data_IF_882052171773
#
_entry.id   IF_882052171773
#
_cell.length_a   1.000
_cell.length_b   1.000
_cell.length_c   1.000
_cell.angle_alpha   90.00
_cell.angle_beta   90.00
_cell.angle_gamma   90.00
#
_symmetry.space_group_name_H-M   'P 1'
#
loop_
_entity.id
_entity.type
_entity.pdbx_description
1 polymer ?
#
# COMPACT_ATOMS: atom_id res chain seq x y z
N UNK A 1 -17.42 -6.37 -2.60
CA UNK A 1 -16.83 -7.72 -2.76
C UNK A 1 -16.58 -8.07 -1.49
N UNK A 2 -16.81 -9.36 -1.06
CA UNK A 2 -16.67 -9.88 0.67
C UNK A 2 -15.04 -10.55 0.19
N UNK A 3 -14.49 -10.50 1.68
CA UNK A 3 -12.67 -10.01 2.14
C UNK A 3 -12.93 -11.78 1.97
N UNK A 4 -13.10 -12.74 1.99
CA UNK A 4 -12.98 -14.12 1.55
C UNK A 4 -12.16 -14.84 0.63
N UNK A 5 -12.50 -14.04 -0.54
CA UNK A 5 -11.86 -14.40 -1.75
C UNK A 5 -10.42 -14.59 -1.48
N UNK A 6 -9.71 -14.18 -0.80
CA UNK A 6 -7.92 -13.60 -0.86
C UNK A 6 -7.18 -14.96 -0.06
N UNK A 7 -8.08 -15.50 0.46
CA UNK A 7 -7.00 -16.25 0.95
C UNK A 7 -6.94 -18.03 0.72
N UNK A 8 -8.07 -18.33 0.14
CA UNK A 8 -7.94 -19.73 -0.57
C UNK A 8 -7.87 -19.53 -2.40
N UNK A 9 -6.50 -19.44 -1.99
CA UNK A 9 -5.64 -20.33 -3.67
C UNK A 9 -4.30 -20.68 -3.38
N UNK A 10 -3.84 -21.80 -3.81
CA UNK A 10 -2.61 -22.44 -3.81
C UNK A 10 -2.30 -22.06 -5.28
N UNK A 11 -2.57 -21.35 -5.86
CA UNK A 11 -2.21 -20.54 -6.95
C UNK A 11 -1.39 -19.42 -6.60
N UNK A 12 -0.41 -18.87 -7.15
CA UNK A 12 0.26 -17.67 -7.03
C UNK A 12 -0.71 -16.40 -7.22
N UNK A 13 -1.21 -15.58 -6.47
CA UNK A 13 -1.78 -14.13 -6.68
C UNK A 13 -1.47 -13.15 -8.42
N UNK A 14 -0.48 -14.02 -9.50
CA UNK A 14 0.05 -13.55 -10.43
C UNK A 14 -1.13 -14.28 -11.60
N UNK A 15 -2.17 -15.33 -11.09
CA UNK A 15 -2.83 -15.98 -12.19
C UNK A 15 -3.97 -16.08 -11.65
N UNK A 16 -4.93 -15.30 -10.93
CA UNK A 16 -5.82 -14.95 -10.61
C UNK A 16 -6.82 -14.68 -11.52
N UNK A 17 -8.48 -14.93 -11.73
CA UNK A 17 -9.40 -14.49 -12.17
C UNK A 17 -9.33 -13.20 -11.98
N UNK A 18 -9.27 -12.20 -11.30
CA UNK A 18 -9.57 -10.92 -11.54
C UNK A 18 -8.46 -10.63 -12.16
N UNK A 19 -7.18 -10.92 -12.53
CA UNK A 19 -5.81 -10.56 -13.33
C UNK A 19 -6.19 -10.65 -14.43
N UNK A 20 -7.00 -11.78 -15.41
CA UNK A 20 -7.77 -11.67 -16.68
C UNK A 20 -8.71 -11.01 -16.65
N UNK A 21 -9.12 -10.54 -15.79
CA UNK A 21 -10.46 -9.96 -16.02
C UNK A 21 -9.69 -8.34 -16.54
N UNK A 22 -8.90 -7.61 -15.47
CA UNK A 22 -8.27 -6.67 -15.52
C UNK A 22 -7.40 -6.58 -17.24
N UNK A 23 -6.70 -7.77 -17.14
CA UNK A 23 -6.07 -7.43 -18.74
C UNK A 23 -6.70 -7.24 -19.75
N UNK A 24 -8.31 -7.68 -19.82
CA UNK A 24 -8.97 -7.70 -21.11
C UNK A 24 -9.60 -5.77 -20.94
N UNK A 25 -9.52 -5.13 -20.04
CA UNK A 25 -9.69 -4.04 -19.88
C UNK A 25 -8.76 -3.12 -21.16
N UNK A 26 -7.15 -3.64 -21.43
CA UNK A 26 -6.32 -2.92 -22.22
C UNK A 26 -5.89 -3.53 -23.29
N UNK A 27 -6.78 -4.44 -23.73
CA UNK A 27 -6.32 -5.24 -24.92
C UNK A 27 -6.36 -4.67 -25.88
N UNK A 28 -5.62 -5.11 -26.71
CA UNK A 28 -5.07 -3.86 -28.17
C UNK A 28 -4.72 -2.52 -28.09
N UNK A 29 -4.47 -2.26 -26.76
CA UNK A 29 -3.51 -0.96 -26.21
C UNK A 29 -5.04 0.26 -25.83
N UNK A 30 -6.71 -0.54 -25.76
CA UNK A 30 -7.10 0.48 -25.13
C UNK A 30 -7.15 0.67 -24.23
N UNK A 31 -7.44 2.26 -23.88
CA UNK A 31 -6.90 3.09 -22.45
C UNK A 31 -8.48 2.22 -21.59
N UNK A 32 -8.20 2.39 -20.29
CA UNK A 32 -9.08 2.17 -19.56
C UNK A 32 -9.23 3.46 -18.32
N UNK A 33 -10.29 3.22 -17.58
CA UNK A 33 -10.87 4.43 -16.76
C UNK A 33 -10.83 3.31 -15.32
N UNK A 34 -9.97 4.68 -14.40
CA UNK A 34 -10.16 3.83 -12.55
C UNK A 34 -10.31 5.16 -11.89
N UNK A 35 -10.99 4.64 -11.44
CA UNK A 35 -11.52 5.58 -9.87
C UNK A 35 -11.21 4.90 -8.85
N UNK A 36 -10.43 5.85 -8.28
CA UNK A 36 -9.87 5.64 -6.88
C UNK A 36 -9.35 6.83 -5.37
N UNK A 37 -9.71 6.50 -4.19
CA UNK A 37 -9.28 7.56 -2.88
C UNK A 37 -8.19 7.79 -3.34
N UNK A 38 -7.81 8.99 -3.24
CA UNK A 38 -6.44 9.25 -2.72
C UNK A 38 -5.64 9.16 -1.76
N UNK A 39 -5.01 8.35 -1.45
CA UNK A 39 -4.65 7.71 -0.43
C UNK A 39 -3.77 8.79 0.47
N UNK A 40 -3.74 9.88 0.96
CA UNK A 40 -2.65 10.54 1.49
C UNK A 40 -3.32 10.98 3.34
N UNK A 41 -2.30 11.01 4.22
CA UNK A 41 -2.54 11.30 5.08
C UNK A 41 -3.05 12.06 5.47
N UNK A 42 -3.47 13.48 5.06
CA UNK A 42 -3.88 14.67 5.30
C UNK A 42 -5.60 14.54 4.96
N UNK A 43 -6.25 13.24 4.37
CA UNK A 43 -7.06 12.92 3.48
C UNK A 43 -7.72 11.74 4.18
N UNK A 44 -7.01 11.39 5.50
CA UNK A 44 -7.65 9.83 6.08
C UNK A 44 -7.94 10.86 7.47
N UNK A 45 -8.36 11.66 7.91
CA UNK A 45 -8.82 12.51 9.23
C UNK A 45 -10.19 13.11 8.60
N UNK A 46 -11.04 13.15 9.62
CA UNK A 46 -12.48 13.40 9.39
C UNK A 46 -12.97 15.10 8.87
N UNK A 47 -11.90 15.88 9.54
CA UNK A 47 -11.98 17.54 9.44
C UNK A 47 -12.24 17.62 7.82
N UNK A 48 -13.03 18.77 7.61
CA UNK A 48 -12.82 19.35 6.62
C UNK A 48 -11.72 20.50 6.42
N UNK A 49 -10.97 20.52 5.24
CA UNK A 49 -9.84 21.67 5.08
C UNK A 49 -10.87 22.80 4.67
N UNK A 50 -10.06 24.01 5.46
CA UNK A 50 -10.66 25.55 5.92
C UNK A 50 -10.54 26.47 4.26
N UNK A 51 -11.43 27.42 4.29
CA UNK A 51 -11.31 28.05 3.13
C UNK A 51 -10.30 28.54 2.54
N UNK A 52 -9.66 29.21 1.73
CA UNK A 52 -8.73 29.68 1.38
C UNK A 52 -6.94 29.08 1.80
N UNK A 53 -7.25 27.71 1.80
CA UNK A 53 -6.35 27.21 1.82
C UNK A 53 -5.76 26.83 0.77
N UNK A 54 -4.68 26.89 -0.54
CA UNK A 54 -4.00 26.00 -1.29
C UNK A 54 -3.61 24.95 -1.15
N UNK A 55 -3.69 23.81 -2.10
CA UNK A 55 -3.60 22.50 -1.58
C UNK A 55 -2.76 21.85 -3.14
N UNK A 56 -1.65 22.00 -3.20
CA UNK A 56 -0.82 20.97 -4.17
C UNK A 56 -0.61 19.63 -4.26
N UNK A 57 -1.51 18.99 -5.25
CA UNK A 57 -0.81 17.43 -5.17
C UNK A 57 -0.12 17.45 -6.44
N UNK A 58 1.02 16.57 -6.19
CA UNK A 58 2.21 16.15 -7.28
C UNK A 58 2.01 14.03 -7.04
N UNK A 59 1.60 13.95 -7.86
CA UNK A 59 1.45 12.15 -8.25
C UNK A 59 2.22 12.11 -9.29
N UNK A 60 3.36 11.08 -9.38
CA UNK A 60 4.62 10.23 -9.83
C UNK A 60 4.18 9.18 -10.00
N UNK A 61 3.83 8.76 -11.03
CA UNK A 61 3.90 7.10 -11.77
C UNK A 61 5.01 6.28 -11.51
N UNK A 62 5.05 5.10 -10.69
CA UNK A 62 5.95 4.26 -10.64
C UNK A 62 6.27 3.56 -12.50
N UNK A 63 7.61 3.02 -12.35
CA UNK A 63 8.29 2.34 -13.68
C UNK A 63 7.62 1.63 -14.05
N UNK A 64 7.07 1.35 -15.60
CA UNK A 64 6.15 0.60 -15.97
C UNK A 64 6.37 -1.02 -15.56
N UNK A 65 7.40 -1.50 -15.34
CA UNK A 65 7.87 -2.46 -15.27
C UNK A 65 7.35 -2.86 -13.96
N UNK A 66 7.23 -1.83 -12.56
CA UNK A 66 6.24 -1.93 -11.55
C UNK A 66 4.71 -2.08 -11.58
N UNK A 67 4.28 -1.58 -12.24
CA UNK A 67 2.89 -1.32 -12.85
C UNK A 67 2.08 -2.23 -13.47
N UNK A 68 2.91 -3.02 -15.07
CA UNK A 68 2.40 -3.72 -15.42
C UNK A 68 2.97 -5.29 -15.04
N UNK A 69 2.26 -6.13 -15.39
CA UNK A 69 2.51 -7.70 -15.48
C UNK A 69 2.19 -8.18 -16.49
N UNK A 70 3.11 -9.26 -16.98
CA UNK A 70 2.92 -9.77 -18.34
C UNK A 70 2.87 -11.66 -17.61
N UNK A 71 2.73 -12.12 -16.55
CA UNK A 71 2.33 -13.05 -16.46
C UNK A 71 1.45 -14.09 -17.17
N UNK A 72 2.02 -15.09 -17.75
CA UNK A 72 1.35 -16.40 -18.24
C UNK A 72 1.15 -15.51 -19.94
N UNK A 73 2.26 -15.18 -20.55
CA UNK A 73 2.03 -14.23 -21.65
C UNK A 73 3.08 -15.54 -22.39
N UNK A 74 2.73 -16.45 -23.20
CA UNK A 74 3.55 -18.07 -23.87
C UNK A 74 4.33 -17.24 -24.82
N UNK A 75 3.73 -16.69 -25.52
CA UNK A 75 3.97 -16.58 -27.05
C UNK A 75 5.38 -15.99 -27.06
N UNK A 76 6.42 -16.19 -27.65
CA UNK A 76 7.66 -15.43 -27.81
C UNK A 76 7.79 -14.16 -28.32
N UNK A 77 6.49 -13.69 -28.93
CA UNK A 77 6.61 -12.28 -29.73
C UNK A 77 6.25 -11.20 -28.52
N UNK A 78 5.27 -11.72 -27.55
CA UNK A 78 4.31 -10.79 -26.37
C UNK A 78 5.11 -11.04 -25.63
N UNK A 79 6.07 -11.98 -25.51
CA UNK A 79 7.03 -11.49 -24.42
C UNK A 79 8.53 -10.47 -24.62
N UNK A 80 8.44 -10.61 -25.62
CA UNK A 80 9.51 -9.41 -26.38
C UNK A 80 9.14 -8.13 -26.55
N UNK A 81 7.79 -8.24 -26.38
CA UNK A 81 6.90 -6.43 -26.74
C UNK A 81 7.36 -6.13 -25.26
N UNK A 82 7.92 -4.65 -25.49
CA UNK A 82 7.88 -3.52 -24.31
C UNK A 82 6.49 -3.02 -24.26
N UNK A 83 6.08 -2.96 -22.80
CA UNK A 83 4.40 -2.63 -22.51
C UNK A 83 4.66 -0.87 -21.65
N UNK A 84 4.41 -0.19 -22.21
CA UNK A 84 4.64 1.40 -21.27
C UNK A 84 3.78 1.99 -21.07
N UNK A 85 3.24 2.05 -19.54
CA UNK A 85 2.36 2.53 -18.82
C UNK A 85 2.19 4.12 -18.56
N UNK A 86 1.23 4.87 -19.16
CA UNK A 86 1.01 6.21 -19.43
C UNK A 86 -0.48 7.06 -18.61
N UNK A 87 -0.04 7.68 -18.13
CA UNK A 87 -1.37 8.39 -17.55
C UNK A 87 -2.09 9.44 -18.75
N UNK A 88 -2.92 9.24 -19.30
CA UNK A 88 -3.47 9.92 -20.29
C UNK A 88 -4.09 10.97 -19.73
N UNK A 89 -5.54 10.97 -18.47
CA UNK A 89 -5.85 12.00 -18.22
C UNK A 89 -6.01 11.86 -16.61
N UNK A 90 -6.12 12.54 -15.79
CA UNK A 90 -6.82 12.77 -14.85
C UNK A 90 -7.02 13.77 -14.09
N UNK A 91 -8.39 13.73 -13.31
CA UNK A 91 -9.72 14.79 -12.94
C UNK A 91 -9.29 13.99 -11.78
N UNK A 92 -9.59 15.08 -10.44
CA UNK A 92 -10.14 14.56 -8.81
C UNK A 92 -11.19 15.57 -8.22
N UNK A 93 -12.06 14.76 -8.10
CA UNK A 93 -13.39 15.34 -7.49
C UNK A 93 -13.73 15.58 -5.88
N UNK A 94 -13.72 16.63 -5.64
CA UNK A 94 -13.50 17.33 -3.73
C UNK A 94 -14.99 16.67 -3.81
N UNK A 95 -15.33 17.01 -2.55
CA UNK A 95 -17.01 17.16 -2.01
C UNK A 95 -16.56 19.01 -1.57
N UNK A 96 -17.21 20.01 -1.99
CA UNK A 96 -16.95 21.29 -1.06
C UNK A 96 -18.56 21.10 0.04
N UNK A 97 -18.59 22.09 0.99
CA UNK A 97 -19.53 22.14 1.97
C UNK A 97 -19.52 23.57 1.61
N UNK A 98 -20.85 24.09 1.64
CA UNK A 98 -21.47 25.72 1.72
C UNK A 98 -21.91 25.87 3.33
N UNK A 99 -21.91 26.70 3.43
CA UNK A 99 -21.81 27.44 4.97
C UNK A 99 -22.39 28.22 5.22
N UNK A 100 -23.37 28.50 5.80
CA UNK A 100 -24.42 30.04 6.46
C UNK A 100 -23.18 30.95 6.74
N UNK A 101 -23.54 32.16 6.00
CA UNK A 101 -22.78 33.26 6.53
C UNK A 101 -21.98 33.55 8.28
N UNK A 102 -23.15 33.53 8.43
CA UNK A 102 -22.85 33.53 10.01
C UNK A 102 -22.10 32.90 10.76
N UNK A 103 -22.10 31.75 10.70
CA UNK A 103 -21.00 30.47 10.70
C UNK A 103 -19.49 30.52 10.08
N UNK A 104 -19.30 30.94 8.73
CA UNK A 104 -18.20 31.49 7.78
C UNK A 104 -17.46 32.55 8.77
N UNK A 105 -18.33 33.31 9.32
CA UNK A 105 -18.00 34.48 9.82
C UNK A 105 -17.11 33.97 10.93
N UNK A 106 -17.87 33.46 12.14
CA UNK A 106 -17.08 32.89 13.25
C UNK A 106 -16.15 32.33 13.05
N UNK A 107 -16.01 31.17 11.96
CA UNK A 107 -14.74 30.55 11.86
C UNK A 107 -13.61 31.88 11.17
N UNK A 108 -14.21 32.20 10.72
CA UNK A 108 -12.69 33.66 10.13
C UNK A 108 -12.40 34.25 11.41
N UNK A 109 -12.67 34.41 12.35
CA UNK A 109 -12.49 35.55 13.49
C UNK A 109 -11.69 34.88 14.31
N UNK A 110 -12.10 33.22 14.63
CA UNK A 110 -11.19 32.03 15.11
C UNK A 110 -9.95 31.75 14.51
N UNK A 111 -9.72 32.15 13.02
CA UNK A 111 -8.86 31.75 12.37
C UNK A 111 -7.85 33.09 13.02
N UNK A 112 -8.17 33.94 13.15
CA UNK A 112 -7.49 35.27 13.72
C UNK A 112 -6.56 35.14 14.77
N UNK A 113 -7.23 34.18 15.78
CA UNK A 113 -6.73 33.83 17.27
C UNK A 113 -6.23 33.05 17.04
N UNK A 114 -6.57 31.66 16.43
CA UNK A 114 -5.85 30.37 16.87
C UNK A 114 -6.01 29.71 15.69
N UNK A 115 -5.04 29.15 14.80
CA UNK A 115 -4.87 28.31 13.78
C UNK A 115 -5.38 27.50 13.85
N UNK A 116 -6.40 26.84 12.48
CA UNK A 116 -6.40 25.47 12.08
C UNK A 116 -5.72 24.32 12.29
N UNK A 117 -5.89 23.15 13.30
CA UNK A 117 -4.79 22.12 13.88
C UNK A 117 -5.56 21.21 13.16
N UNK A 118 -4.92 20.12 12.04
CA UNK A 118 -5.32 19.04 11.91
C UNK A 118 -4.33 17.86 12.41
N UNK A 119 -5.31 17.10 13.03
CA UNK A 119 -4.57 15.60 13.41
C UNK A 119 -4.37 14.86 12.63
N UNK A 120 -3.55 14.34 11.91
CA UNK A 120 -2.37 13.57 11.22
C UNK A 120 -2.08 12.55 11.34
N UNK A 121 -2.21 10.92 11.45
CA UNK A 121 -1.63 9.49 11.78
C UNK A 121 -1.17 9.66 10.56
N UNK A 122 0.60 9.73 10.44
CA UNK A 122 1.18 9.10 9.71
C UNK A 122 1.54 7.79 9.50
N UNK A 123 1.15 7.43 8.05
CA UNK A 123 2.01 5.98 7.49
C UNK A 123 3.12 5.62 6.66
N UNK A 124 4.23 5.60 7.40
CA UNK A 124 5.35 5.26 6.87
C UNK A 124 5.64 3.99 6.17
N UNK A 125 6.56 3.63 5.16
CA UNK A 125 6.74 2.29 4.49
C UNK A 125 8.57 2.27 4.92
N UNK A 126 8.92 1.10 5.26
CA UNK A 126 10.64 1.22 5.52
C UNK A 126 10.86 -0.40 4.97
N UNK A 127 11.75 0.24 3.84
CA UNK A 127 12.24 -1.31 3.05
C UNK A 127 13.61 -1.90 4.04
N UNK A 128 13.36 -2.86 3.95
CA UNK A 128 14.62 -3.68 4.62
C UNK A 128 14.57 -5.13 3.85
N UNK A 129 16.38 -5.02 3.53
CA UNK A 129 17.08 -6.14 2.72
C UNK A 129 17.62 -7.09 3.49
N UNK A 130 17.31 -8.45 3.44
CA UNK A 130 17.77 -9.77 4.27
C UNK A 130 18.56 -10.37 3.15
N UNK A 131 19.79 -10.49 3.11
CA UNK A 131 20.83 -11.09 2.11
C UNK A 131 20.78 -12.81 2.59
N UNK A 132 20.59 -13.32 0.99
CA UNK A 132 20.47 -15.01 1.34
C UNK A 132 21.79 -15.55 1.65
N UNK A 133 20.93 -16.55 2.99
CA UNK A 133 21.94 -17.52 3.36
C UNK A 133 22.18 -17.12 5.02
N UNK A 134 21.14 -15.73 5.40
CA UNK A 134 20.88 -14.95 7.16
C UNK A 134 19.89 -16.44 7.27
N UNK A 135 20.24 -16.80 8.94
CA UNK A 135 18.90 -17.08 9.48
C UNK A 135 18.50 -16.12 10.53
N UNK A 136 19.39 -14.90 10.76
CA UNK A 136 19.13 -14.10 12.00
C UNK A 136 18.85 -13.09 11.28
N UNK A 137 18.17 -11.62 11.60
CA UNK A 137 17.87 -10.55 10.75
C UNK A 137 17.53 -9.18 12.15
N UNK A 138 18.36 -8.52 12.13
CA UNK A 138 17.91 -7.44 13.63
C UNK A 138 17.96 -5.91 12.70
N UNK A 139 17.08 -5.53 12.83
CA UNK A 139 17.30 -3.63 12.26
C UNK A 139 16.37 -2.90 13.29
N UNK A 140 16.67 -1.86 13.12
CA UNK A 140 16.47 -0.57 14.17
C UNK A 140 15.38 -0.02 12.66
N UNK A 141 13.92 -0.26 13.30
CA UNK A 141 12.60 0.14 12.63
C UNK A 141 12.62 1.59 12.89
N UNK A 142 12.50 2.61 13.93
CA UNK A 142 12.10 3.58 14.21
C UNK A 142 12.87 4.04 15.29
N UNK A 143 13.56 5.40 15.47
CA UNK A 143 14.45 6.30 16.59
C UNK A 143 13.56 6.84 16.96
N UNK A 144 12.65 7.93 16.82
CA UNK A 144 11.98 8.93 17.80
C UNK A 144 10.51 8.29 17.89
N UNK A 145 9.71 7.61 16.86
CA UNK A 145 8.54 7.51 17.24
C UNK A 145 7.66 6.31 17.24
N UNK A 146 7.65 5.84 18.20
CA UNK A 146 6.88 4.29 18.62
C UNK A 146 5.53 4.16 17.40
N UNK A 147 5.83 3.63 16.63
CA UNK A 147 4.53 3.46 15.56
C UNK A 147 3.50 2.81 16.37
N UNK A 148 2.21 2.91 16.09
CA UNK A 148 0.66 2.11 16.88
C UNK A 148 0.71 0.87 16.29
N UNK A 149 1.09 0.67 15.11
CA UNK A 149 0.91 -0.53 13.98
C UNK A 149 1.89 -0.48 13.79
N UNK A 150 2.84 -1.93 13.53
CA UNK A 150 3.32 -2.22 12.39
C UNK A 150 2.75 -3.62 11.53
N UNK A 151 3.21 -3.49 10.54
CA UNK A 151 2.91 -4.38 9.42
C UNK A 151 3.71 -4.94 8.81
N UNK A 152 4.17 -6.03 8.83
CA UNK A 152 5.29 -6.64 7.60
C UNK A 152 5.21 -7.13 6.62
N UNK A 153 5.57 -7.30 5.82
CA UNK A 153 4.97 -8.39 4.20
C UNK A 153 6.55 -8.15 3.91
N UNK A 154 7.04 -9.40 3.60
CA UNK A 154 7.89 -9.95 3.07
C UNK A 154 7.78 -10.22 1.69
N UNK A 155 8.73 -9.55 0.66
CA UNK A 155 8.30 -10.13 -0.72
C UNK A 155 9.73 -10.48 -1.76
N UNK A 156 10.13 -10.86 -2.38
CA UNK A 156 11.28 -11.56 -2.74
C UNK A 156 11.91 -10.17 -3.74
N UNK A 157 13.41 -9.46 -3.92
CA UNK A 157 14.17 -8.58 -4.17
C UNK A 157 13.63 -8.63 -5.50
N UNK A 158 13.14 -9.22 -6.88
CA UNK A 158 12.94 -9.24 -7.73
C UNK A 158 11.15 -8.41 -8.06
N UNK A 159 10.28 -8.71 -6.99
CA UNK A 159 8.96 -8.29 -6.94
C UNK A 159 8.87 -6.86 -6.30
N UNK A 160 10.12 -6.70 -5.03
CA UNK A 160 10.17 -5.47 -4.77
C UNK A 160 10.32 -4.41 -5.33
N UNK A 161 11.76 -4.47 -6.66
CA UNK A 161 12.25 -3.91 -7.48
C UNK A 161 11.13 -3.47 -9.08
N UNK A 162 10.47 -5.06 -8.97
CA UNK A 162 9.31 -4.95 -10.08
C UNK A 162 10.13 -5.81 -11.40
N UNK A 163 9.69 -6.69 -11.30
CA UNK A 163 9.52 -7.90 -12.31
C UNK A 163 8.23 -7.41 -13.12
N UNK A 164 8.34 -7.93 -14.22
CA UNK A 164 7.49 -7.64 -15.53
C UNK A 164 6.34 -8.81 -15.07
N UNK A 165 7.25 -9.86 -15.15
CA UNK A 165 6.91 -11.18 -14.85
C UNK A 165 5.98 -11.79 -13.67
N UNK A 166 6.26 -11.01 -12.89
CA UNK A 166 5.87 -11.22 -11.02
C UNK A 166 5.37 -9.95 -10.81
N UNK A 167 4.56 -10.26 -9.56
CA UNK A 167 3.82 -9.58 -9.16
C UNK A 167 4.27 -8.60 -8.03
N UNK A 168 5.10 -7.20 -7.82
CA UNK A 168 5.50 -6.64 -6.36
C UNK A 168 4.23 -7.09 -5.37
N UNK A 169 3.53 -7.60 -5.12
CA UNK A 169 2.11 -7.93 -4.27
C UNK A 169 2.21 -9.54 -3.68
N UNK A 170 2.97 -10.26 -4.40
CA UNK A 170 3.54 -11.42 -3.91
C UNK A 170 3.73 -11.35 -2.70
N UNK A 171 3.47 -11.94 -1.50
CA UNK A 171 3.95 -11.88 -0.45
C UNK A 171 4.17 -13.42 -0.07
N UNK A 172 5.13 -13.38 0.31
CA UNK A 172 5.47 -14.91 0.91
C UNK A 172 6.32 -14.92 2.39
N UNK A 173 5.82 -16.19 2.85
CA UNK A 173 6.65 -16.36 4.40
C UNK A 173 8.24 -16.66 4.34
N UNK A 174 8.99 -16.75 3.49
CA UNK A 174 10.41 -17.18 3.73
C UNK A 174 10.25 -18.42 4.64
N UNK A 175 9.62 -18.93 5.20
CA UNK A 175 9.66 -19.87 6.43
C UNK A 175 10.27 -19.21 7.32
N UNK A 176 10.08 -18.10 7.62
CA UNK A 176 10.57 -17.10 8.89
C UNK A 176 9.83 -17.68 10.20
N UNK A 177 10.56 -18.23 11.00
CA UNK A 177 10.63 -18.80 12.32
C UNK A 177 9.99 -18.23 13.22
N UNK A 178 10.25 -17.06 13.72
CA UNK A 178 10.39 -16.35 14.79
C UNK A 178 10.13 -14.53 14.29
N UNK A 179 9.54 -13.83 14.54
CA UNK A 179 9.47 -12.63 14.66
C UNK A 179 9.12 -11.75 16.41
N UNK A 180 10.09 -10.92 16.82
CA UNK A 180 10.34 -10.06 18.14
C UNK A 180 10.43 -8.96 17.69
N UNK A 181 9.37 -8.16 18.36
CA UNK A 181 9.69 -6.25 18.05
C UNK A 181 10.06 -5.42 19.65
N UNK A 182 11.44 -5.08 19.74
CA UNK A 182 11.58 -4.66 21.07
C UNK A 182 11.29 -3.23 20.93
N UNK A 183 10.30 -2.75 21.99
CA UNK A 183 10.71 -1.31 22.20
C UNK A 183 9.74 -0.63 23.62
N UNK A 184 10.69 0.46 24.11
CA UNK A 184 11.11 0.76 25.57
C UNK A 184 11.35 -0.66 26.19
N UNK A 185 11.99 -1.39 26.31
CA UNK A 185 12.59 -2.87 26.94
C UNK A 185 11.36 -3.61 26.61
N UNK A 186 10.64 -3.54 26.41
CA UNK A 186 9.35 -4.48 26.29
C UNK A 186 8.79 -5.17 24.72
N UNK A 187 8.58 -6.61 24.65
CA UNK A 187 8.61 -7.36 23.63
C UNK A 187 7.14 -7.12 22.86
N UNK A 188 6.75 -6.87 21.53
CA UNK A 188 5.62 -7.06 21.06
C UNK A 188 6.06 -8.02 19.55
N UNK A 189 4.61 -8.90 19.65
CA UNK A 189 4.11 -8.87 21.13
C UNK A 189 4.66 -9.94 22.36
N UNK A 190 3.96 -9.64 23.30
CA UNK A 190 4.61 -10.45 24.70
C UNK A 190 4.95 -11.90 24.80
N UNK A 191 4.41 -12.42 23.68
CA UNK A 191 4.73 -14.06 23.46
C UNK A 191 4.95 -13.91 21.58
N UNK A 192 6.14 -14.03 21.83
CA UNK A 192 6.87 -13.91 20.45
C UNK A 192 6.16 -15.14 19.23
N UNK A 193 6.28 -14.47 17.78
CA UNK A 193 5.60 -15.64 17.26
C UNK A 193 6.62 -16.49 16.88
N UNK A 194 5.96 -18.44 16.80
CA UNK A 194 6.64 -19.52 16.40
C UNK A 194 5.70 -19.86 15.46
N UNK A 195 6.12 -19.74 14.12
CA UNK A 195 5.51 -19.91 12.73
C UNK A 195 6.15 -21.59 12.75
N UNK A 196 5.20 -22.48 12.23
CA UNK A 196 5.00 -23.42 11.98
C UNK A 196 4.64 -23.77 10.45
N UNK A 197 4.33 -23.18 9.20
CA UNK A 197 3.66 -23.62 8.74
C UNK A 197 3.23 -24.86 7.92
N UNK A 198 3.98 -25.71 8.30
CA UNK A 198 3.88 -26.83 7.37
C UNK A 198 2.72 -27.64 8.65
N UNK A 199 2.49 -27.44 9.71
CA UNK A 199 1.84 -28.13 10.59
C UNK A 199 0.35 -26.53 11.14
N UNK A 200 0.51 -25.74 10.19
CA UNK A 200 -0.84 -24.76 10.00
C UNK A 200 -0.80 -23.68 11.25
N UNK A 201 0.50 -23.50 12.03
CA UNK A 201 0.56 -22.74 12.92
C UNK A 201 0.98 -21.46 12.58
N UNK A 202 0.72 -20.66 12.09
CA UNK A 202 0.76 -18.92 11.82
C UNK A 202 -0.51 -18.08 12.19
N UNK A 203 -1.98 -19.18 11.81
CA UNK A 203 -3.07 -17.94 12.09
C UNK A 203 -2.94 -16.62 12.76
N UNK A 204 -2.38 -16.93 13.92
CA UNK A 204 -1.65 -15.64 15.06
C UNK A 204 -1.03 -14.35 14.45
N UNK A 205 -0.69 -14.41 13.32
CA UNK A 205 0.19 -13.11 12.98
C UNK A 205 -0.70 -12.60 11.80
N UNK A 206 -1.58 -13.16 11.41
CA UNK A 206 -2.58 -12.94 10.38
C UNK A 206 -4.02 -11.72 10.95
N UNK A 207 -4.16 -12.09 12.32
CA UNK A 207 -5.01 -11.38 13.09
C UNK A 207 -4.67 -10.09 13.13
N UNK A 208 -5.45 -8.96 12.26
CA UNK A 208 -5.06 -7.27 12.40
C UNK A 208 -5.88 -6.83 13.08
#
# INVERSE_FOLDING_TARGET
MPLDTFYNNTSTQEGGLDTIERRRLFENSKTAQFIAKLDADIFNQPLYLINHCEVDIEIIPNDSRFVLMTFGLQNAMEVATRYHFEVVNMKLYVKKVDLMDGLALDIAKRLETKPARYSIRKTMMKPLFISQGRYEFNANLFMDQIPRRITLGLVSNSDYVGDIKRSPFNFHHFNVREISIIANGRNYPQAPYDFDYENGKYVRALMI
#
